data_IF_239244597058
#
_entry.id   IF_239244597058
#
_cell.length_a   1.000
_cell.length_b   1.000
_cell.length_c   1.000
_cell.angle_alpha   90.00
_cell.angle_beta   90.00
_cell.angle_gamma   90.00
#
_symmetry.space_group_name_H-M   'P 1'
#
loop_
_entity.id
_entity.type
_entity.pdbx_description
1 polymer ?
#
# COMPACT_ATOMS: atom_id res chain seq x y z
N UNK A 1 1.11 7.61 -23.62
CA UNK A 1 0.79 7.44 -22.28
C UNK A 1 2.55 7.84 -21.69
N UNK A 2 2.16 8.75 -20.61
CA UNK A 2 3.45 8.94 -19.87
C UNK A 2 3.69 8.21 -18.62
N UNK A 3 4.70 7.05 -19.17
CA UNK A 3 4.38 5.62 -17.94
C UNK A 3 5.70 6.92 -16.59
N UNK A 4 6.42 6.92 -17.30
CA UNK A 4 7.05 8.02 -15.97
C UNK A 4 6.40 9.02 -15.35
N UNK A 5 5.65 10.02 -15.87
CA UNK A 5 4.85 10.90 -14.72
C UNK A 5 4.15 9.74 -13.78
N UNK A 6 3.14 8.72 -14.44
CA UNK A 6 2.63 7.95 -13.70
C UNK A 6 3.48 7.26 -12.13
N UNK A 7 4.83 6.73 -12.81
CA UNK A 7 5.52 6.03 -11.79
C UNK A 7 5.98 6.62 -11.15
N UNK A 8 5.93 7.97 -11.09
CA UNK A 8 7.01 9.05 -10.26
C UNK A 8 5.55 9.76 -9.11
N UNK A 9 4.23 9.85 -9.78
CA UNK A 9 2.80 9.94 -8.46
C UNK A 9 2.67 8.91 -7.82
N UNK A 10 2.97 7.39 -8.44
CA UNK A 10 2.49 6.42 -7.92
C UNK A 10 3.25 5.73 -7.05
N UNK A 11 4.77 6.02 -6.92
CA UNK A 11 5.81 5.30 -6.38
C UNK A 11 6.25 6.61 -5.78
N UNK A 12 5.87 6.21 -4.18
CA UNK A 12 6.52 7.72 -3.42
C UNK A 12 7.04 6.95 -2.19
N UNK A 13 7.69 7.32 -1.64
CA UNK A 13 8.03 7.16 -0.06
C UNK A 13 7.29 7.33 1.29
N UNK A 14 7.26 6.74 1.87
CA UNK A 14 6.08 6.48 2.89
C UNK A 14 6.54 6.14 4.15
N UNK A 15 6.49 6.65 5.25
CA UNK A 15 6.98 6.30 6.78
C UNK A 15 5.37 5.17 7.17
N UNK A 16 5.59 4.21 7.54
CA UNK A 16 4.63 3.06 7.91
C UNK A 16 3.27 3.31 6.75
N UNK A 17 2.09 2.95 7.75
CA UNK A 17 0.92 2.65 6.81
C UNK A 17 0.48 4.21 6.26
N UNK A 18 0.13 3.80 4.89
CA UNK A 18 -0.32 5.48 4.51
C UNK A 18 -1.96 5.87 5.23
N UNK A 19 -2.66 5.37 5.65
CA UNK A 19 -3.74 5.59 6.23
C UNK A 19 -3.89 5.96 7.44
N UNK A 20 -2.92 5.76 8.21
CA UNK A 20 -2.96 6.70 9.68
C UNK A 20 -2.12 7.42 9.58
N UNK A 21 -1.00 7.53 8.76
CA UNK A 21 0.18 8.83 8.14
C UNK A 21 -1.20 9.98 7.55
N UNK A 22 -2.12 9.61 6.74
CA UNK A 22 -2.58 10.65 5.79
C UNK A 22 -4.10 11.18 7.63
N UNK A 23 -4.30 10.53 8.19
CA UNK A 23 -5.19 11.18 9.11
C UNK A 23 -4.10 11.78 10.21
N UNK A 24 -2.75 11.80 10.29
CA UNK A 24 -1.92 12.25 11.08
C UNK A 24 -1.36 13.46 9.96
N UNK A 25 -1.45 13.83 8.99
CA UNK A 25 -1.22 14.98 8.38
C UNK A 25 -2.34 15.48 8.37
N UNK A 26 -3.53 14.95 7.96
CA UNK A 26 -4.57 15.90 8.02
C UNK A 26 -4.74 16.49 9.57
N UNK A 27 -4.46 16.19 10.96
CA UNK A 27 -4.46 16.61 12.25
C UNK A 27 -3.42 17.53 12.64
N UNK A 28 -2.06 17.05 11.71
CA UNK A 28 -1.00 18.26 11.79
C UNK A 28 -1.40 19.50 10.78
N UNK A 29 -2.46 19.35 9.67
CA UNK A 29 -2.37 20.59 8.99
C UNK A 29 -3.50 21.72 10.04
N UNK A 30 -4.50 20.44 10.36
CA UNK A 30 -5.71 20.94 11.93
C UNK A 30 -5.24 22.16 12.31
N UNK A 31 -4.55 21.31 13.32
CA UNK A 31 -3.20 22.02 14.34
C UNK A 31 -2.44 23.62 13.88
N UNK A 32 -1.52 23.55 12.75
CA UNK A 32 -0.66 24.38 12.50
C UNK A 32 -1.50 25.66 11.58
N UNK A 33 -3.31 25.20 11.34
CA UNK A 33 -3.82 26.43 10.87
C UNK A 33 -4.51 27.61 11.85
N UNK A 34 -4.26 27.01 13.47
CA UNK A 34 -5.00 27.76 14.78
C UNK A 34 -4.34 28.46 15.35
N UNK A 35 -2.53 28.63 14.72
CA UNK A 35 -1.76 29.21 15.50
C UNK A 35 -1.19 28.86 17.41
N UNK A 36 -2.33 27.74 17.32
CA UNK A 36 -2.47 27.29 18.48
C UNK A 36 -2.48 25.84 19.39
N UNK A 37 -2.26 24.93 19.92
CA UNK A 37 -2.34 23.51 20.12
C UNK A 37 -3.97 23.41 20.72
N UNK A 38 -4.69 22.56 19.59
CA UNK A 38 -6.09 22.32 20.23
C UNK A 38 -6.18 21.80 21.31
N UNK A 39 -7.40 21.77 22.22
CA UNK A 39 -7.80 21.34 23.17
C UNK A 39 -8.31 20.05 23.22
N UNK A 40 -8.80 19.81 21.91
CA UNK A 40 -9.87 18.68 21.37
C UNK A 40 -9.73 18.00 20.01
N UNK A 41 -9.61 17.41 19.69
CA UNK A 41 -9.79 16.70 17.68
C UNK A 41 -11.04 15.71 17.50
N UNK A 42 -11.87 15.91 16.54
CA UNK A 42 -12.99 14.87 16.16
C UNK A 42 -12.35 14.72 14.72
N UNK A 43 -12.23 13.30 14.82
CA UNK A 43 -11.83 12.80 13.52
C UNK A 43 -12.92 11.81 12.77
N UNK A 44 -13.66 12.42 12.25
CA UNK A 44 -14.53 11.75 10.88
C UNK A 44 -13.60 10.84 9.77
N UNK A 45 -13.89 9.26 9.71
CA UNK A 45 -13.15 8.69 8.73
C UNK A 45 -13.94 8.05 8.10
N UNK A 46 -14.09 7.53 6.80
CA UNK A 46 -14.45 6.63 5.68
C UNK A 46 -14.63 5.15 6.69
N UNK A 47 -15.17 4.25 6.46
CA UNK A 47 -15.01 2.66 6.92
C UNK A 47 -14.01 2.25 6.65
N UNK A 48 -13.41 2.60 5.28
CA UNK A 48 -11.82 2.01 4.89
C UNK A 48 -11.12 2.60 5.76
N UNK A 49 -10.87 3.67 6.18
CA UNK A 49 -9.48 4.64 6.86
C UNK A 49 -9.97 3.76 8.41
N UNK A 50 -11.54 3.16 8.80
CA UNK A 50 -11.27 2.84 10.17
C UNK A 50 -10.75 1.79 9.95
N UNK A 51 -11.38 0.75 9.18
CA UNK A 51 -10.65 -0.62 8.99
C UNK A 51 -9.25 -0.66 8.78
N UNK A 52 -8.58 0.26 8.03
CA UNK A 52 -7.15 0.13 8.00
C UNK A 52 -6.03 0.68 9.21
N UNK A 53 -6.81 1.55 9.78
CA UNK A 53 -5.90 2.20 11.18
C UNK A 53 -6.21 1.61 12.31
N UNK A 54 -7.55 0.98 12.73
CA UNK A 54 -7.79 0.55 14.02
C UNK A 54 -6.83 -0.39 14.90
N UNK A 55 -6.19 -1.50 13.86
CA UNK A 55 -5.32 -2.38 14.32
C UNK A 55 -4.27 -2.39 14.20
N UNK A 56 -3.42 -1.33 13.58
CA UNK A 56 -2.02 -0.67 12.65
C UNK A 56 -1.18 -0.23 13.74
N UNK A 57 -0.22 -0.15 14.34
CA UNK A 57 0.85 0.39 14.76
C UNK A 57 1.38 1.73 14.41
N UNK A 58 1.03 2.85 15.33
CA UNK A 58 1.66 4.18 14.49
C UNK A 58 2.70 4.30 14.73
N UNK A 59 3.56 4.45 13.09
CA UNK A 59 4.87 4.47 13.57
C UNK A 59 5.31 5.71 14.60
N UNK A 60 6.36 5.41 15.00
CA UNK A 60 6.78 6.68 16.30
C UNK A 60 5.82 6.93 17.51
N UNK A 61 5.05 6.26 17.10
CA UNK A 61 4.40 6.35 18.69
C UNK A 61 4.62 5.71 20.04
N UNK A 62 5.64 4.82 20.05
CA UNK A 62 6.08 3.63 20.90
C UNK A 62 4.72 2.75 21.04
N UNK A 63 4.59 2.05 20.48
CA UNK A 63 3.61 1.05 20.33
C UNK A 63 2.28 1.36 19.96
N UNK A 64 1.65 2.36 20.06
CA UNK A 64 0.36 2.48 20.33
C UNK A 64 -0.50 2.70 18.88
N UNK A 65 -1.94 2.26 18.86
CA UNK A 65 -2.52 1.92 17.55
C UNK A 65 -3.97 2.89 17.47
N UNK A 66 -4.71 2.68 16.26
CA UNK A 66 -6.10 3.82 16.35
C UNK A 66 -5.54 5.11 15.85
N UNK A 67 -6.67 5.62 15.34
CA UNK A 67 -7.20 6.81 14.98
C UNK A 67 -7.09 7.48 15.61
N UNK A 68 -7.59 7.77 16.91
CA UNK A 68 -6.97 8.52 18.16
C UNK A 68 -5.25 8.63 18.39
N UNK A 69 -5.02 7.71 18.23
CA UNK A 69 -3.29 7.68 18.26
C UNK A 69 -2.22 8.60 17.03
N UNK A 70 -3.32 8.25 15.76
CA UNK A 70 -2.65 8.45 15.00
C UNK A 70 -2.66 10.36 14.74
N UNK A 71 -4.27 10.76 14.95
CA UNK A 71 -4.55 12.26 15.04
C UNK A 71 -3.91 12.88 16.14
N UNK A 72 -3.92 12.53 17.10
CA UNK A 72 -2.98 13.04 18.24
C UNK A 72 -1.88 12.98 18.09
N UNK A 73 -0.75 12.45 17.46
CA UNK A 73 0.76 12.55 17.71
C UNK A 73 0.93 13.13 15.91
N UNK A 74 0.33 13.17 15.03
CA UNK A 74 0.07 14.40 14.23
C UNK A 74 -0.15 15.80 14.57
N UNK A 75 -1.25 16.42 15.47
CA UNK A 75 -1.45 17.73 15.54
C UNK A 75 -0.11 17.79 16.63
N UNK A 76 0.78 16.74 17.69
CA UNK A 76 1.90 17.06 18.51
C UNK A 76 3.74 17.95 17.76
N UNK A 77 3.72 16.86 16.78
CA UNK A 77 4.13 16.93 15.78
C UNK A 77 4.45 18.10 15.02
N UNK A 78 3.18 17.76 14.23
CA UNK A 78 2.83 19.36 13.24
C UNK A 78 3.26 20.16 12.51
N UNK A 79 4.64 19.31 11.99
CA UNK A 79 5.18 19.43 10.11
C UNK A 79 4.77 19.04 9.07
N UNK A 80 3.15 19.50 8.69
CA UNK A 80 2.12 18.81 7.41
C UNK A 80 2.96 19.20 5.75
N UNK A 81 3.85 20.07 6.22
CA UNK A 81 4.84 19.83 4.93
C UNK A 81 5.68 18.67 4.87
N UNK A 82 5.63 18.09 5.22
CA UNK A 82 6.24 16.58 5.37
C UNK A 82 5.24 15.27 4.85
N UNK A 83 4.09 15.71 4.71
CA UNK A 83 3.47 15.11 4.31
C UNK A 83 3.37 13.77 4.53
N UNK A 84 3.02 12.23 3.98
CA UNK A 84 3.45 11.04 4.33
C UNK A 84 4.53 10.62 4.93
N UNK A 85 5.55 11.82 5.65
CA UNK A 85 6.84 11.72 6.42
C UNK A 85 6.16 12.33 7.72
N UNK A 86 5.16 13.04 7.97
CA UNK A 86 5.31 14.25 9.19
C UNK A 86 5.18 13.38 10.48
N UNK A 87 5.55 12.02 10.80
CA UNK A 87 5.61 11.22 12.11
C UNK A 87 6.96 10.95 12.33
N UNK A 88 7.71 11.40 11.10
CA UNK A 88 9.23 11.18 11.61
C UNK A 88 10.03 11.63 12.33
N UNK A 89 9.58 12.69 12.82
CA UNK A 89 10.47 13.61 13.77
C UNK A 89 9.77 13.30 15.03
N UNK A 90 8.97 12.55 15.73
CA UNK A 90 8.42 12.20 17.03
C UNK A 90 9.33 11.79 17.22
N UNK A 91 8.89 12.74 18.73
CA UNK A 91 10.24 12.20 19.96
C UNK A 91 10.19 11.15 21.11
N UNK A 92 10.48 11.12 22.10
CA UNK A 92 10.01 10.91 23.19
C UNK A 92 9.17 11.48 24.41
N UNK A 93 9.55 12.54 23.80
CA UNK A 93 8.86 13.95 24.75
C UNK A 93 7.44 13.57 24.24
N UNK A 94 7.17 13.74 22.56
CA UNK A 94 5.84 13.63 21.84
C UNK A 94 4.89 12.33 22.19
N UNK A 95 6.19 10.91 22.43
CA UNK A 95 5.12 9.69 22.82
C UNK A 95 4.64 9.75 24.50
N UNK A 96 5.23 10.54 25.21
CA UNK A 96 4.56 10.57 26.68
C UNK A 96 3.35 11.32 26.65
N UNK A 97 3.58 12.28 25.58
CA UNK A 97 2.62 14.12 25.73
C UNK A 97 1.00 12.64 25.03
N UNK A 98 1.44 11.96 24.11
CA UNK A 98 0.49 11.57 23.21
C UNK A 98 0.33 10.42 23.88
N UNK A 99 0.56 9.63 25.31
CA UNK A 99 0.02 8.51 25.95
C UNK A 99 -1.00 9.65 26.90
N UNK A 100 -0.66 11.14 27.63
CA UNK A 100 -1.40 11.62 28.46
C UNK A 100 -2.72 12.15 27.89
N UNK A 101 -2.62 12.27 26.55
CA UNK A 101 -4.05 12.57 25.44
C UNK A 101 -5.02 11.94 25.50
N UNK A 102 -4.28 10.40 24.96
CA UNK A 102 -4.69 9.17 24.84
C UNK A 102 -5.64 9.24 26.56
N UNK A 103 -4.95 9.11 27.14
CA UNK A 103 -5.88 9.38 28.88
C UNK A 103 -7.41 9.58 28.66
N UNK A 104 -7.11 11.13 28.15
CA UNK A 104 -7.65 11.98 28.60
C UNK A 104 -8.61 12.46 27.59
N UNK A 105 -9.09 11.19 26.48
CA UNK A 105 -9.92 11.17 25.72
C UNK A 105 -10.12 12.45 24.83
N UNK A 106 -9.21 13.25 24.19
CA UNK A 106 -8.61 14.35 23.42
C UNK A 106 -9.13 14.20 22.10
N UNK A 107 -9.20 13.05 21.65
CA UNK A 107 -9.56 12.86 20.52
C UNK A 107 -10.87 12.02 20.44
N UNK A 108 -11.77 12.46 19.61
CA UNK A 108 -13.16 11.67 19.19
C UNK A 108 -13.24 11.01 17.97
N UNK A 109 -13.38 9.37 17.56
CA UNK A 109 -13.48 9.18 16.61
C UNK A 109 -15.02 8.41 16.05
N UNK A 110 -15.56 8.97 14.84
CA UNK A 110 -16.67 9.14 14.08
C UNK A 110 -16.50 8.56 13.09
N UNK A 111 -17.84 7.37 12.33
CA UNK A 111 -17.99 6.48 10.84
C UNK A 111 -18.40 7.67 10.04
N UNK A 112 -17.78 8.46 9.16
CA UNK A 112 -18.50 9.37 8.12
C UNK A 112 -19.13 8.34 7.32
N UNK A 113 -20.37 7.98 7.04
CA UNK A 113 -21.37 7.80 6.12
C UNK A 113 -22.18 8.07 4.79
N UNK A 114 -22.02 7.70 3.79
CA UNK A 114 -21.98 8.20 2.53
C UNK A 114 -20.62 9.23 1.63
N UNK A 115 -19.82 8.93 2.54
CA UNK A 115 -18.57 9.22 1.48
C UNK A 115 -17.41 8.49 0.95
N UNK A 116 -16.30 9.07 0.51
CA UNK A 116 -15.91 8.15 -0.78
C UNK A 116 -14.63 7.48 -0.06
N UNK A 117 -14.42 6.19 0.00
CA UNK A 117 -13.43 5.29 0.62
C UNK A 117 -12.64 5.68 1.34
N UNK A 118 -11.92 6.36 0.21
CA UNK A 118 -11.24 7.12 1.27
C UNK A 118 -11.43 8.96 1.69
N UNK A 119 -11.61 9.14 2.81
CA UNK A 119 -12.28 10.44 3.65
C UNK A 119 -11.65 10.49 4.67
N UNK A 120 -11.25 11.39 4.99
CA UNK A 120 -11.13 11.95 6.53
C UNK A 120 -11.01 13.05 6.51
N UNK A 121 -11.88 13.68 7.01
CA UNK A 121 -11.98 15.14 8.14
C UNK A 121 -11.78 15.23 9.86
N UNK A 122 -10.67 16.24 9.75
CA UNK A 122 -10.25 15.97 10.88
C UNK A 122 -10.93 18.10 11.79
N UNK A 123 -11.71 18.06 12.88
CA UNK A 123 -11.94 19.31 13.43
C UNK A 123 -10.86 19.36 14.93
N UNK A 124 -10.27 20.09 14.83
CA UNK A 124 -9.97 20.51 15.56
C UNK A 124 -10.29 22.04 16.46
N UNK A 125 -9.98 21.94 17.43
CA UNK A 125 -10.68 23.04 18.50
C UNK A 125 -10.14 23.70 19.66
N UNK A 126 -10.05 24.85 19.45
CA UNK A 126 -9.27 25.58 21.26
C UNK A 126 -10.64 26.65 21.60
N UNK A 127 -10.22 26.68 22.49
CA UNK A 127 -11.10 28.18 23.12
C UNK A 127 -12.10 28.42 22.53
N UNK A 128 -10.81 29.19 21.89
CA UNK A 128 -11.86 30.22 20.50
C UNK A 128 -11.45 30.04 19.09
N UNK A 129 -11.03 29.20 18.65
CA UNK A 129 -10.92 28.65 16.97
C UNK A 129 -11.29 27.11 17.31
N UNK A 130 -12.02 27.41 16.00
CA UNK A 130 -12.26 25.83 15.05
C UNK A 130 -11.81 25.61 13.91
N UNK A 131 -10.94 24.85 13.50
CA UNK A 131 -10.03 24.17 12.31
C UNK A 131 -10.86 23.24 11.74
N UNK A 132 -11.04 22.80 10.52
CA UNK A 132 -11.68 21.98 9.73
C UNK A 132 -10.64 21.78 8.44
N UNK A 133 -10.07 20.05 8.26
CA UNK A 133 -9.22 19.62 7.06
C UNK A 133 -10.01 18.36 6.93
N UNK A 134 -9.99 18.42 5.52
CA UNK A 134 -10.47 17.22 4.70
C UNK A 134 -9.37 16.71 3.82
N UNK A 135 -9.25 15.20 3.76
CA UNK A 135 -8.35 14.39 2.76
C UNK A 135 -9.89 13.51 2.01
N UNK A 136 -9.50 13.49 0.76
CA UNK A 136 -10.29 12.88 -0.53
C UNK A 136 -9.52 12.60 -1.88
N UNK A 137 -9.55 11.12 -1.24
CA UNK A 137 -9.18 10.13 -2.71
C UNK A 137 -7.93 9.87 -3.09
N UNK A 138 -6.97 10.69 -2.64
CA UNK A 138 -5.66 10.10 -2.52
C UNK A 138 -5.25 10.68 -0.81
N UNK A 139 -4.24 9.58 -0.30
CA UNK A 139 -3.79 10.11 0.78
C UNK A 139 -2.89 11.23 1.40
N UNK A 140 -2.63 12.31 0.29
CA UNK A 140 -1.83 13.87 0.28
C UNK A 140 -2.45 14.69 -0.13
N UNK A 141 -4.14 14.19 -0.81
CA UNK A 141 -5.14 15.26 -1.17
C UNK A 141 -5.66 16.08 -0.28
N UNK A 142 -5.30 17.51 0.50
CA UNK A 142 -6.03 18.02 1.15
C UNK A 142 -7.09 18.57 0.16
N UNK A 143 -8.65 18.63 0.47
CA UNK A 143 -9.13 19.09 -0.06
C UNK A 143 -10.03 20.40 0.44
N UNK A 144 -10.24 20.38 1.17
CA UNK A 144 -11.08 21.40 2.39
C UNK A 144 -10.10 22.12 3.30
N UNK A 145 -9.91 22.94 3.64
CA UNK A 145 -9.31 23.81 4.88
C UNK A 145 -10.25 25.42 5.22
N UNK A 146 -10.26 25.05 6.66
CA UNK A 146 -11.03 26.13 6.69
C UNK A 146 -10.60 26.46 8.37
N UNK A 147 -11.05 27.69 9.09
CA UNK A 147 -11.14 27.83 10.25
C UNK A 147 -12.09 29.12 10.75
N UNK A 148 -12.79 28.74 11.85
CA UNK A 148 -14.11 29.28 12.01
C UNK A 148 -15.08 29.59 11.23
N UNK A 149 -14.88 28.70 10.15
CA UNK A 149 -16.15 28.52 9.00
C UNK A 149 -15.42 29.97 7.68
N UNK A 150 -14.72 30.51 7.69
CA UNK A 150 -13.53 31.08 7.03
C UNK A 150 -13.02 29.84 6.05
N UNK A 151 -13.23 29.88 4.79
CA UNK A 151 -12.49 28.81 3.51
C UNK A 151 -10.99 29.49 3.40
N UNK A 152 -10.17 28.78 3.80
CA UNK A 152 -8.76 28.72 3.52
C UNK A 152 -8.44 28.24 2.06
N UNK A 153 -8.88 27.00 1.95
CA UNK A 153 -8.51 26.10 0.51
C UNK A 153 -10.03 24.97 0.49
N UNK A 154 -10.32 25.52 -0.17
CA UNK A 154 -11.11 24.27 -1.32
C UNK A 154 -10.96 23.82 -2.91
N UNK A 155 -10.62 22.54 -2.77
CA UNK A 155 -10.53 22.23 -4.11
C UNK A 155 -11.84 21.42 -4.50
N UNK A 156 -12.57 22.01 -5.24
CA UNK A 156 -13.89 21.17 -5.78
C UNK A 156 -13.11 20.37 -6.38
N UNK A 157 -13.49 19.08 -6.64
CA UNK A 157 -12.92 17.58 -7.09
C UNK A 157 -15.08 17.98 -7.72
N UNK A 158 -14.62 18.45 -9.03
CA UNK A 158 -15.63 17.99 -9.56
C UNK A 158 -16.29 16.53 -9.05
N UNK A 159 -17.45 16.09 -8.69
CA UNK A 159 -17.58 14.54 -8.72
C UNK A 159 -17.46 14.04 -10.00
N UNK A 160 -16.23 13.17 -11.01
CA UNK A 160 -16.19 12.75 -11.71
C UNK A 160 -16.24 11.24 -11.40
N UNK A 161 -17.60 11.02 -11.41
CA UNK A 161 -18.07 9.20 -10.83
C UNK A 161 -16.38 8.50 -11.08
N UNK A 162 -16.61 7.98 -10.48
CA UNK A 162 -15.11 7.11 -9.69
C UNK A 162 -14.57 6.70 -10.96
N UNK A 163 -13.98 7.32 -11.97
CA UNK A 163 -13.15 6.74 -13.52
C UNK A 163 -12.61 6.15 -12.34
N UNK A 164 -12.68 4.72 -13.39
CA UNK A 164 -11.77 3.67 -12.56
C UNK A 164 -11.12 4.04 -13.49
N UNK A 165 -9.83 4.58 -12.56
CA UNK A 165 -8.50 5.03 -13.71
C UNK A 165 -7.98 4.33 -14.55
N UNK A 166 -8.72 3.50 -15.80
CA UNK A 166 -8.13 2.98 -16.88
C UNK A 166 -7.64 3.59 -17.39
N UNK A 167 -6.31 3.79 -16.68
CA UNK A 167 -4.88 4.13 -17.38
C UNK A 167 -4.84 3.30 -19.14
N UNK A 168 -4.81 3.75 -20.24
CA UNK A 168 -5.03 3.32 -21.43
C UNK A 168 -3.55 2.92 -21.63
N UNK A 169 -3.54 1.95 -20.55
CA UNK A 169 -2.27 0.63 -20.49
C UNK A 169 -2.64 -0.70 -21.06
N UNK A 170 -2.19 -1.38 -22.19
CA UNK A 170 -1.83 -3.03 -21.85
C UNK A 170 -0.98 -3.76 -21.48
N UNK A 171 -0.62 -5.03 -21.39
CA UNK A 171 0.05 -5.60 -20.87
C UNK A 171 1.56 -5.47 -21.82
N UNK A 172 0.91 -5.58 -23.55
CA UNK A 172 2.03 -5.08 -24.78
C UNK A 172 3.12 -4.11 -24.99
N UNK A 173 1.86 -3.33 -23.94
CA UNK A 173 2.70 -1.63 -23.97
C UNK A 173 3.68 -1.48 -22.83
N UNK A 174 3.61 -2.17 -21.66
CA UNK A 174 4.04 -1.93 -19.97
C UNK A 174 5.48 -3.01 -20.86
N UNK A 175 5.13 -4.15 -21.58
CA UNK A 175 6.21 -5.07 -21.50
C UNK A 175 7.17 -4.60 -22.20
N UNK A 176 7.07 -3.70 -23.41
CA UNK A 176 7.81 -3.23 -24.35
C UNK A 176 8.44 -1.83 -23.79
N UNK A 177 7.98 -1.14 -23.39
CA UNK A 177 8.37 -0.26 -22.24
C UNK A 177 9.32 -0.18 -21.44
N UNK A 178 9.28 -1.39 -20.44
CA UNK A 178 10.51 -1.82 -19.50
C UNK A 178 11.34 -2.48 -20.50
N UNK A 179 11.62 -3.07 -21.65
CA UNK A 179 12.07 -3.66 -22.37
C UNK A 179 13.16 -2.98 -22.70
N UNK A 180 12.71 -2.03 -23.98
CA UNK A 180 13.41 -1.18 -24.68
C UNK A 180 13.38 0.62 -24.44
N UNK A 181 12.09 1.22 -23.82
CA UNK A 181 11.82 2.58 -23.20
C UNK A 181 13.19 3.33 -22.54
N UNK A 182 12.91 4.57 -22.38
CA UNK A 182 14.12 5.50 -21.80
C UNK A 182 13.39 5.67 -20.32
N UNK A 183 14.12 4.79 -19.44
CA UNK A 183 13.46 4.74 -18.01
C UNK A 183 14.61 5.72 -17.10
N UNK A 184 15.12 6.44 -17.85
CA UNK A 184 16.32 7.51 -17.17
C UNK A 184 15.49 8.63 -15.79
N UNK A 185 14.26 8.66 -16.04
CA UNK A 185 13.22 9.97 -15.64
C UNK A 185 12.71 9.14 -14.02
N UNK A 186 12.55 8.12 -13.94
CA UNK A 186 12.32 7.10 -13.14
C UNK A 186 13.10 6.18 -12.13
N UNK A 187 14.62 6.18 -12.54
CA UNK A 187 15.87 5.74 -11.96
C UNK A 187 15.97 6.08 -10.44
N UNK A 188 15.55 7.61 -9.92
CA UNK A 188 16.08 8.02 -8.60
C UNK A 188 14.61 7.43 -7.94
N UNK A 189 13.42 7.17 -8.10
CA UNK A 189 12.39 6.07 -6.97
C UNK A 189 12.67 4.67 -7.14
N UNK A 190 12.83 4.52 -8.22
CA UNK A 190 13.27 2.66 -8.80
C UNK A 190 14.75 2.48 -7.55
N UNK A 191 15.80 3.60 -7.60
CA UNK A 191 16.81 2.99 -6.80
C UNK A 191 16.41 3.19 -4.95
N UNK A 192 15.64 4.66 -4.90
CA UNK A 192 15.14 4.22 -3.61
C UNK A 192 14.10 3.12 -3.48
N UNK A 193 13.47 2.73 -3.85
CA UNK A 193 12.46 1.47 -3.89
C UNK A 193 13.17 0.34 -3.37
N UNK A 194 14.88 -0.09 -4.07
CA UNK A 194 15.63 -0.73 -3.27
C UNK A 194 16.13 -0.52 -2.44
N UNK A 195 16.72 0.78 -2.20
CA UNK A 195 17.31 0.76 -1.10
C UNK A 195 16.29 0.30 0.30
N UNK A 196 15.21 1.29 0.34
CA UNK A 196 14.50 1.50 1.06
C UNK A 196 13.86 0.14 1.67
N UNK A 197 12.89 -0.56 0.96
CA UNK A 197 12.43 -1.14 0.31
C UNK A 197 13.43 -2.99 0.90
N UNK A 198 14.47 -2.83 1.09
CA UNK A 198 15.85 -3.92 1.40
C UNK A 198 15.80 -3.63 2.99
N UNK A 199 16.02 -2.03 2.48
CA UNK A 199 16.32 -1.39 4.59
C UNK A 199 15.31 -2.44 5.37
N UNK A 200 13.92 -2.31 5.50
CA UNK A 200 13.00 -2.56 6.16
C UNK A 200 12.93 -3.92 6.28
N UNK A 201 13.01 -4.85 5.04
CA UNK A 201 13.10 -6.33 4.71
C UNK A 201 13.87 -6.91 5.86
N UNK A 202 15.20 -6.53 6.33
CA UNK A 202 16.15 -6.70 6.98
C UNK A 202 16.13 -6.58 7.87
N UNK A 203 15.81 -5.44 8.68
CA UNK A 203 15.72 -4.84 9.94
C UNK A 203 14.42 -5.86 10.36
N UNK A 204 13.20 -6.04 9.67
CA UNK A 204 11.85 -7.37 9.72
C UNK A 204 12.45 -8.91 9.72
N UNK A 205 13.80 -9.02 9.02
CA UNK A 205 14.40 -10.55 9.20
C UNK A 205 15.33 -10.60 10.83
N UNK A 206 15.91 -9.58 10.96
CA UNK A 206 16.56 -9.24 12.00
C UNK A 206 16.02 -9.57 13.57
N UNK A 207 14.99 -8.79 13.39
CA UNK A 207 14.07 -8.59 14.88
C UNK A 207 12.85 -9.31 14.96
N UNK A 208 11.86 -8.70 16.11
CA UNK A 208 10.94 -9.42 16.14
C UNK A 208 9.85 -8.43 15.86
N UNK A 209 8.77 -8.77 15.05
CA UNK A 209 8.09 -7.81 14.40
C UNK A 209 6.69 -8.82 14.06
N UNK A 210 5.46 -8.47 14.85
CA UNK A 210 4.36 -9.04 14.56
C UNK A 210 4.08 -10.21 14.48
N UNK A 211 3.56 -11.00 13.50
CA UNK A 211 3.73 -12.61 13.53
C UNK A 211 5.15 -13.25 13.21
N UNK A 212 6.14 -12.37 13.08
CA UNK A 212 7.56 -12.98 12.25
C UNK A 212 7.17 -13.95 11.15
N UNK A 213 6.39 -13.32 10.13
CA UNK A 213 6.07 -14.31 9.12
C UNK A 213 7.57 -14.72 8.48
N UNK A 214 8.10 -13.71 7.99
CA UNK A 214 9.20 -13.71 7.25
C UNK A 214 10.42 -14.58 8.02
N UNK A 215 10.72 -14.83 9.16
CA UNK A 215 11.30 -15.20 10.12
C UNK A 215 11.14 -16.84 9.84
N UNK A 216 9.86 -16.65 9.96
CA UNK A 216 9.29 -18.55 10.52
C UNK A 216 9.25 -18.92 9.20
N UNK A 217 9.50 -18.49 8.01
CA UNK A 217 9.59 -18.98 6.55
C UNK A 217 11.36 -19.66 6.09
N UNK A 218 11.94 -18.92 7.03
CA UNK A 218 13.59 -18.90 7.03
C UNK A 218 14.13 -20.14 8.45
N UNK A 219 12.83 -20.60 9.72
CA UNK A 219 13.42 -21.40 10.38
C UNK A 219 13.07 -22.81 10.09
N UNK A 220 14.55 -23.37 10.70
CA UNK A 220 14.85 -24.73 10.13
C UNK A 220 14.95 -24.97 8.85
N UNK A 221 15.64 -24.12 7.91
CA UNK A 221 15.82 -24.35 6.63
C UNK A 221 17.26 -24.02 6.64
N UNK A 222 18.15 -24.53 6.53
CA UNK A 222 19.69 -24.04 6.38
C UNK A 222 20.25 -23.76 4.80
N UNK A 223 19.51 -24.18 3.98
CA UNK A 223 19.80 -24.16 2.19
C UNK A 223 18.46 -23.53 1.97
N UNK A 224 17.27 -22.43 2.20
CA UNK A 224 16.58 -22.13 1.74
C UNK A 224 16.65 -21.70 0.11
N UNK A 225 15.23 -22.16 -0.45
CA UNK A 225 15.22 -22.37 -1.63
C UNK A 225 14.87 -20.61 -2.13
N UNK A 226 15.19 -20.52 -3.52
CA UNK A 226 14.99 -18.69 -3.75
C UNK A 226 13.62 -18.30 -3.92
N UNK A 227 12.27 -19.21 -3.74
CA UNK A 227 11.21 -18.95 -3.41
C UNK A 227 10.90 -18.63 -2.34
N UNK A 228 11.38 -19.56 -1.15
CA UNK A 228 11.29 -19.49 0.29
C UNK A 228 12.38 -17.78 0.27
N UNK A 229 13.00 -17.59 -0.21
CA UNK A 229 14.03 -16.50 0.09
C UNK A 229 13.39 -15.40 -0.24
N UNK A 230 12.59 -15.05 -1.43
CA UNK A 230 11.49 -14.26 -1.57
C UNK A 230 10.42 -14.31 -0.82
N UNK A 231 9.89 -14.99 -0.73
CA UNK A 231 8.66 -14.97 0.67
C UNK A 231 9.19 -14.09 1.72
N UNK A 232 10.31 -14.77 2.33
CA UNK A 232 10.34 -14.25 3.65
C UNK A 232 10.83 -12.99 4.01
N UNK A 233 11.39 -12.58 2.57
CA UNK A 233 12.12 -11.03 2.47
C UNK A 233 10.68 -10.09 2.54
N UNK A 234 9.95 -10.14 1.22
CA UNK A 234 8.68 -9.87 1.44
C UNK A 234 7.47 -9.84 2.63
N UNK A 235 7.93 -11.06 3.47
CA UNK A 235 6.74 -11.13 4.57
C UNK A 235 7.65 -10.06 5.45
N UNK A 236 8.66 -10.73 5.85
CA UNK A 236 9.71 -9.57 6.88
C UNK A 236 9.32 -8.24 6.89
N UNK A 237 9.71 -7.96 5.91
CA UNK A 237 9.01 -6.34 5.43
C UNK A 237 8.13 -5.47 5.92
N UNK A 238 6.73 -6.65 5.41
CA UNK A 238 5.52 -6.21 6.32
C UNK A 238 5.18 -6.52 7.52
N UNK A 239 6.08 -7.10 7.96
CA UNK A 239 5.85 -7.81 9.73
C UNK A 239 6.57 -6.38 10.25
N UNK A 240 7.50 -5.87 9.78
CA UNK A 240 7.82 -5.12 10.33
C UNK A 240 7.43 -3.34 9.82
N UNK A 241 6.86 -3.29 9.06
CA UNK A 241 5.93 -2.08 8.70
C UNK A 241 4.86 -1.95 9.28
N UNK A 242 3.77 -3.36 9.86
CA UNK A 242 2.74 -3.43 10.28
C UNK A 242 3.15 -3.11 12.02
N UNK A 243 3.99 -3.42 12.37
CA UNK A 243 4.67 -3.47 13.61
C UNK A 243 4.58 -1.69 14.11
N UNK A 244 5.31 -0.99 13.10
CA UNK A 244 5.85 0.48 13.32
C UNK A 244 7.20 0.66 13.66
N UNK A 245 7.40 -0.29 12.62
CA UNK A 245 8.97 -0.02 12.27
C UNK A 245 9.30 1.41 11.86
N UNK A 246 10.20 1.68 12.16
CA UNK A 246 10.68 3.71 11.86
C UNK A 246 11.67 3.48 10.59
N UNK A 247 11.47 2.51 9.46
CA UNK A 247 11.89 3.16 8.35
C UNK A 247 10.97 3.39 7.38
N UNK A 248 11.64 3.78 6.32
CA UNK A 248 10.47 4.38 5.53
C UNK A 248 10.47 2.84 4.06
N UNK A 249 9.14 3.25 3.43
CA UNK A 249 9.06 2.37 1.97
C UNK A 249 8.98 2.97 0.98
N UNK A 250 9.25 2.23 -0.24
CA UNK A 250 8.57 3.13 -1.63
C UNK A 250 7.23 2.59 -1.88
N UNK A 251 5.89 2.80 -1.82
CA UNK A 251 4.50 2.50 -1.92
C UNK A 251 4.44 2.06 -3.50
N UNK A 252 3.57 1.04 -4.00
CA UNK A 252 2.97 1.14 -5.06
C UNK A 252 1.76 1.42 -5.44
N UNK A 253 0.85 1.63 -5.66
CA UNK A 253 -0.77 2.15 -5.59
C UNK A 253 -1.19 2.66 -4.68
N UNK A 254 -0.89 3.18 -3.90
CA UNK A 254 -1.37 3.73 -2.15
C UNK A 254 -1.50 3.00 -1.79
N UNK A 255 -0.02 1.89 -1.38
CA UNK A 255 0.27 1.19 0.03
C UNK A 255 1.94 0.57 -0.24
N UNK A 256 2.21 0.35 0.96
CA UNK A 256 3.48 0.12 1.36
C UNK A 256 3.77 -0.94 1.11
N UNK A 257 2.72 -2.53 1.86
CA UNK A 257 2.87 -3.67 1.84
C UNK A 257 2.42 -4.14 -0.37
N UNK A 258 2.09 -3.24 -0.95
CA UNK A 258 2.48 -3.90 -2.33
C UNK A 258 3.34 -3.52 -2.93
N UNK A 259 4.17 -2.10 -2.53
CA UNK A 259 5.36 -1.55 -2.60
C UNK A 259 6.51 -2.67 -2.58
N UNK A 260 6.50 -3.26 -1.20
CA UNK A 260 7.77 -4.69 -0.76
C UNK A 260 7.19 -5.60 -1.93
N UNK A 261 5.85 -6.30 -1.60
CA UNK A 261 5.38 -7.27 -1.90
C UNK A 261 6.01 -7.08 -3.59
N UNK A 262 5.90 -6.81 -4.49
CA UNK A 262 5.96 -6.27 -5.77
C UNK A 262 7.38 -6.32 -6.31
N UNK A 263 8.47 -5.44 -5.13
CA UNK A 263 9.85 -5.12 -5.46
C UNK A 263 10.92 -6.50 -4.76
N UNK A 264 10.34 -6.96 -3.20
CA UNK A 264 11.29 -7.52 -3.18
C UNK A 264 12.26 -8.79 -3.64
N UNK A 265 11.29 -9.95 -4.16
CA UNK A 265 11.03 -10.85 -4.75
C UNK A 265 11.88 -10.64 -6.04
N UNK A 266 11.93 -9.79 -6.82
CA UNK A 266 12.54 -9.17 -7.86
C UNK A 266 13.62 -8.92 -7.52
N UNK A 267 14.37 -8.11 -6.49
CA UNK A 267 15.19 -7.36 -5.40
C UNK A 267 15.91 -8.92 -5.24
N UNK A 268 15.62 -10.16 -4.83
CA UNK A 268 16.04 -11.02 -4.01
C UNK A 268 16.22 -11.99 -5.21
N UNK A 269 15.63 -12.04 -6.39
CA UNK A 269 15.79 -12.77 -7.73
C UNK A 269 17.26 -12.49 -8.50
N UNK A 270 17.18 -10.77 -8.38
CA UNK A 270 18.43 -10.04 -8.77
C UNK A 270 19.76 -10.39 -8.22
N UNK A 271 19.29 -10.36 -6.83
CA UNK A 271 21.09 -10.71 -5.76
C UNK A 271 21.21 -12.14 -6.31
N UNK A 272 20.72 -13.18 -5.74
CA UNK A 272 20.76 -14.63 -6.03
C UNK A 272 21.62 -14.96 -7.52
N UNK A 273 20.89 -14.11 -8.58
CA UNK A 273 21.12 -14.39 -9.74
C UNK A 273 22.38 -14.09 -10.63
N UNK A 274 23.05 -12.44 -9.34
CA UNK A 274 24.13 -11.71 -10.11
C UNK A 274 23.86 -11.24 -11.07
N UNK A 275 22.17 -10.80 -11.26
CA UNK A 275 21.89 -9.60 -12.43
C UNK A 275 22.59 -8.19 -12.17
N UNK A 276 22.42 -7.46 -13.26
CA UNK A 276 22.79 -6.23 -13.60
C UNK A 276 21.99 -5.07 -12.89
N UNK A 277 22.09 -3.99 -12.42
CA UNK A 277 21.27 -2.87 -12.19
C UNK A 277 20.16 -2.24 -12.84
N UNK A 278 20.97 -2.25 -14.57
CA UNK A 278 19.96 -2.29 -15.50
C UNK A 278 18.78 -3.01 -15.92
N UNK A 279 19.56 -4.57 -15.73
CA UNK A 279 18.37 -5.59 -15.85
C UNK A 279 17.41 -5.50 -14.65
N UNK A 280 17.76 -5.30 -12.75
CA UNK A 280 16.96 -5.23 -11.70
C UNK A 280 15.82 -3.97 -12.20
N UNK A 281 16.53 -2.87 -12.83
CA UNK A 281 15.72 -1.86 -12.49
C UNK A 281 14.41 -1.92 -13.86
N UNK A 282 15.25 -2.58 -15.02
CA UNK A 282 13.70 -2.71 -16.10
C UNK A 282 12.71 -3.69 -15.18
N UNK A 283 12.96 -4.60 -15.13
CA UNK A 283 12.53 -5.55 -14.10
C UNK A 283 11.59 -4.80 -13.32
N UNK A 284 11.51 -4.02 -12.14
CA UNK A 284 11.25 -3.11 -11.24
C UNK A 284 10.06 -2.41 -12.17
N UNK A 285 10.67 -1.87 -13.14
CA UNK A 285 9.71 -0.86 -13.73
C UNK A 285 8.42 -1.50 -14.52
N UNK A 286 8.79 -2.80 -15.09
CA UNK A 286 7.69 -3.65 -16.04
C UNK A 286 6.95 -4.32 -14.77
N UNK A 287 7.12 -4.69 -13.48
CA UNK A 287 6.54 -4.86 -12.33
C UNK A 287 5.62 -3.64 -11.84
N UNK A 288 6.24 -2.68 -11.55
CA UNK A 288 5.36 -1.53 -10.89
C UNK A 288 4.73 -0.88 -11.67
N UNK A 289 4.82 -0.91 -13.11
CA UNK A 289 3.64 -0.44 -14.11
C UNK A 289 2.46 -1.65 -14.39
N UNK A 290 3.20 -2.76 -14.29
CA UNK A 290 1.92 -4.04 -14.46
C UNK A 290 1.19 -4.30 -12.94
N UNK A 291 1.60 -3.85 -12.04
CA UNK A 291 0.91 -3.92 -10.54
C UNK A 291 -0.47 -2.48 -10.86
N UNK A 292 0.24 -1.49 -11.18
CA UNK A 292 -0.76 -0.04 -11.48
C UNK A 292 -1.84 -0.69 -12.52
N UNK A 293 -1.70 -1.52 -13.58
CA UNK A 293 -2.36 -1.58 -14.60
C UNK A 293 -3.52 -2.47 -13.50
N UNK A 294 -3.02 -3.58 -13.18
CA UNK A 294 -4.29 -4.51 -12.77
C UNK A 294 -4.91 -3.94 -11.42
N UNK A 295 -4.21 -2.99 -10.81
CA UNK A 295 -4.91 -2.19 -9.90
C UNK A 295 -6.41 -1.63 -10.40
N UNK A 296 -5.96 -1.15 -11.20
CA UNK A 296 -6.67 -0.28 -12.04
C UNK A 296 -7.89 -0.01 -12.07
N UNK A 297 -8.24 -1.70 -12.41
CA UNK A 297 -9.50 -1.93 -12.49
C UNK A 297 -10.32 -2.69 -11.13
N UNK A 298 -9.18 -3.01 -10.21
CA UNK A 298 -9.78 -3.33 -8.18
C UNK A 298 -9.89 -2.12 -7.71
N UNK A 299 -9.30 -0.85 -7.98
CA UNK A 299 -9.19 0.29 -7.38
C UNK A 299 -8.65 0.20 -5.99
N UNK A 300 -7.84 1.48 -5.25
CA UNK A 300 -7.00 1.67 -4.61
C UNK A 300 -7.27 1.17 -2.95
N UNK A 301 -8.46 1.35 -2.55
CA UNK A 301 -9.23 0.38 -1.29
C UNK A 301 -10.20 -0.27 -1.78
N UNK A 302 -10.04 -1.51 -1.36
CA UNK A 302 -11.18 -2.79 -2.49
C UNK A 302 -11.11 -3.64 -0.77
N UNK A 303 -12.33 -4.81 -0.95
CA UNK A 303 -12.04 -5.84 -0.16
C UNK A 303 -11.24 -6.80 -0.92
N UNK A 304 -11.49 -6.51 -2.33
CA UNK A 304 -9.93 -7.29 -2.88
C UNK A 304 -8.64 -7.14 -2.16
N UNK A 305 -8.12 -8.03 -2.28
CA UNK A 305 -6.89 -7.74 -1.09
C UNK A 305 -5.14 -7.33 -2.38
N UNK A 306 -5.12 -6.01 -2.10
CA UNK A 306 -3.97 -5.51 -3.14
C UNK A 306 -2.57 -6.05 -3.12
N UNK A 307 -1.80 -7.13 -1.94
CA UNK A 307 -0.89 -7.91 -1.80
C UNK A 307 -0.79 -8.97 -2.61
N UNK A 308 -2.33 -9.34 -3.39
CA UNK A 308 -2.60 -10.71 -4.23
C UNK A 308 -1.82 -10.34 -5.25
N UNK A 309 -2.20 -9.08 -5.83
CA UNK A 309 -2.06 -8.45 -7.61
C UNK A 309 -0.81 -8.60 -7.39
N UNK A 310 0.09 -7.76 -6.56
CA UNK A 310 1.21 -7.74 -6.62
C UNK A 310 1.91 -8.36 -6.24
N UNK A 311 1.86 -9.72 -5.30
CA UNK A 311 2.29 -10.81 -5.31
C UNK A 311 2.72 -11.27 -7.08
N UNK A 312 1.62 -11.47 -7.58
CA UNK A 312 1.03 -12.35 -8.03
C UNK A 312 2.29 -11.66 -9.63
N UNK A 313 1.98 -10.17 -9.75
CA UNK A 313 2.74 -9.22 -10.54
C UNK A 313 4.20 -9.45 -10.43
N UNK A 314 4.72 -9.45 -8.90
CA UNK A 314 6.21 -10.13 -8.64
C UNK A 314 6.85 -11.14 -9.51
N UNK A 315 6.31 -12.08 -9.71
CA UNK A 315 6.53 -13.47 -9.96
C UNK A 315 6.87 -13.39 -11.47
N UNK A 316 5.54 -12.62 -12.14
CA UNK A 316 5.58 -11.99 -13.52
C UNK A 316 7.02 -11.28 -14.02
N UNK A 317 7.59 -10.10 -13.10
CA UNK A 317 8.36 -9.49 -12.87
C UNK A 317 10.19 -10.19 -12.78
N UNK A 318 9.69 -11.81 -11.95
CA UNK A 318 10.95 -12.45 -11.99
C UNK A 318 11.02 -13.33 -13.19
N UNK A 319 10.17 -12.84 -13.86
CA UNK A 319 9.87 -14.30 -15.55
C UNK A 319 10.64 -13.39 -16.25
N UNK A 320 10.06 -11.72 -16.12
CA UNK A 320 11.07 -10.79 -17.15
C UNK A 320 12.21 -10.78 -17.19
N UNK A 321 12.55 -10.36 -15.71
CA UNK A 321 14.13 -10.58 -15.05
C UNK A 321 14.92 -11.49 -15.65
N UNK A 322 14.64 -12.84 -15.57
CA UNK A 322 15.21 -14.53 -16.14
C UNK A 322 15.19 -13.94 -17.96
N UNK A 323 14.65 -13.67 -18.38
CA UNK A 323 14.66 -13.37 -20.35
C UNK A 323 13.81 -14.48 -20.50
N UNK A 324 12.55 -15.00 -19.81
CA UNK A 324 11.54 -16.04 -20.03
C UNK A 324 10.80 -15.54 -21.86
N UNK A 325 10.30 -15.98 -22.21
CA UNK A 325 9.05 -15.47 -23.17
C UNK A 325 8.55 -14.65 -23.18
N UNK A 326 7.78 -13.50 -23.80
CA UNK A 326 6.66 -13.35 -23.34
C UNK A 326 5.29 -13.98 -22.65
N UNK A 327 5.39 -15.10 -23.61
CA UNK A 327 4.06 -16.23 -23.20
C UNK A 327 4.44 -16.90 -21.92
N UNK A 328 5.53 -16.90 -21.36
CA UNK A 328 5.64 -17.26 -20.15
C UNK A 328 5.15 -16.22 -19.03
N UNK A 329 5.70 -15.21 -19.59
CA UNK A 329 5.03 -14.30 -18.38
C UNK A 329 3.80 -13.72 -18.55
N UNK A 330 3.11 -14.13 -19.43
CA UNK A 330 1.78 -13.65 -19.79
C UNK A 330 0.67 -14.60 -18.43
N UNK A 331 1.10 -16.01 -19.68
CA UNK A 331 0.74 -17.52 -18.37
C UNK A 331 0.85 -17.12 -16.98
N UNK A 332 2.19 -17.05 -16.43
CA UNK A 332 2.71 -16.89 -15.31
C UNK A 332 1.33 -15.63 -14.28
N UNK A 333 1.14 -14.61 -15.06
CA UNK A 333 0.07 -13.81 -14.70
C UNK A 333 -1.29 -14.25 -14.47
N UNK A 334 -1.83 -14.76 -15.57
CA UNK A 334 -3.06 -15.62 -15.80
C UNK A 334 -3.30 -16.39 -15.16
N UNK A 335 -2.49 -17.30 -14.38
CA UNK A 335 -2.25 -18.49 -13.59
C UNK A 335 -2.45 -18.32 -12.52
N UNK A 336 -2.14 -16.93 -11.87
CA UNK A 336 -1.86 -16.74 -10.85
C UNK A 336 -3.19 -15.88 -10.25
N UNK A 337 -3.75 -15.05 -11.07
CA UNK A 337 -4.96 -13.87 -11.13
C UNK A 337 -6.03 -15.03 -10.70
N UNK A 338 -5.99 -16.04 -11.40
CA UNK A 338 -7.66 -17.10 -11.39
C UNK A 338 -7.43 -18.04 -10.44
N UNK A 339 -6.06 -18.07 -9.87
CA UNK A 339 -5.75 -19.50 -9.07
C UNK A 339 -6.30 -18.57 -7.91
N UNK A 340 -5.77 -17.23 -7.74
CA UNK A 340 -5.71 -16.23 -5.91
C UNK A 340 -6.62 -15.20 -6.60
N UNK A 341 -8.09 -15.37 -6.92
CA UNK A 341 -8.49 -14.37 -6.97
C UNK A 341 -9.57 -14.83 -5.71
N UNK A 342 -10.50 -13.18 -4.71
CA UNK A 342 -10.94 -13.33 -4.06
C UNK A 342 -10.63 -13.58 -2.61
N UNK A 343 -9.02 -13.59 -2.49
CA UNK A 343 -8.35 -13.49 -1.25
C UNK A 343 -8.92 -11.65 -0.50
N UNK A 344 -9.42 -11.90 0.77
CA UNK A 344 -10.12 -11.07 1.79
C UNK A 344 -9.56 -10.09 1.93
N UNK A 345 -9.36 -8.57 1.77
CA UNK A 345 -8.62 -7.58 2.52
C UNK A 345 -9.23 -6.96 3.73
N UNK A 346 -8.92 -7.29 5.21
CA UNK A 346 -9.67 -7.23 6.61
C UNK A 346 -8.37 -6.11 6.74
N UNK A 347 -8.25 -4.88 5.94
CA UNK A 347 -7.18 -3.77 6.64
C UNK A 347 -5.42 -4.24 7.12
N UNK A 348 -5.29 -3.18 7.32
CA UNK A 348 -3.74 -3.03 7.75
C UNK A 348 -3.28 -3.81 9.12
N UNK A 349 -2.40 -5.05 9.23
CA UNK A 349 -2.40 -5.64 10.69
C UNK A 349 -1.29 -6.39 10.09
N UNK A 350 -1.05 -7.33 10.87
CA UNK A 350 0.19 -8.37 11.37
C UNK A 350 0.02 -9.43 10.15
N UNK A 351 -1.22 -9.83 10.08
CA UNK A 351 -1.55 -11.21 9.06
C UNK A 351 -1.49 -10.79 7.65
N UNK A 352 -0.65 -9.42 7.41
CA UNK A 352 -0.44 -9.31 6.16
C UNK A 352 0.77 -9.46 5.31
N UNK A 353 1.75 -10.13 6.07
CA UNK A 353 2.66 -10.76 5.72
C UNK A 353 2.31 -12.16 5.39
N UNK A 354 1.52 -13.12 6.39
CA UNK A 354 0.93 -13.88 5.92
C UNK A 354 0.61 -14.08 4.58
N UNK A 355 -0.55 -13.12 4.23
CA UNK A 355 -1.38 -13.35 2.75
C UNK A 355 -0.08 -12.77 1.88
N UNK A 356 0.92 -11.79 1.80
CA UNK A 356 2.13 -12.04 0.99
C UNK A 356 2.68 -13.18 0.49
N UNK A 357 3.29 -13.91 2.14
CA UNK A 357 3.80 -15.11 1.71
C UNK A 357 2.75 -16.16 0.84
N UNK A 358 1.71 -16.09 1.38
CA UNK A 358 0.46 -17.38 0.18
C UNK A 358 0.34 -16.42 -0.91
N UNK A 359 0.41 -15.39 -1.35
CA UNK A 359 0.15 -14.73 -2.54
C UNK A 359 1.38 -15.27 -3.51
N UNK A 360 2.64 -15.33 -2.74
CA UNK A 360 3.87 -15.49 -3.82
C UNK A 360 3.98 -17.18 -4.02
N UNK A 361 3.45 -18.06 -2.74
CA UNK A 361 3.42 -19.78 -2.96
C UNK A 361 2.74 -19.97 -4.51
N UNK A 362 1.35 -18.98 -4.66
CA UNK A 362 0.17 -19.23 -5.21
C UNK A 362 0.75 -18.78 -6.99
N UNK A 363 1.70 -17.50 -6.87
CA UNK A 363 2.28 -17.00 -8.00
C UNK A 363 3.28 -17.84 -8.67
N UNK A 364 4.21 -18.53 -7.80
CA UNK A 364 5.12 -19.12 -7.86
C UNK A 364 5.03 -20.61 -8.52
N UNK A 365 3.76 -20.88 -7.96
CA UNK A 365 3.46 -22.07 -8.58
C UNK A 365 2.54 -22.01 -9.62
N UNK A 366 1.82 -20.57 -10.48
CA UNK A 366 1.59 -20.15 -12.01
C UNK A 366 2.76 -20.24 -12.38
N UNK A 367 3.71 -19.29 -12.17
CA UNK A 367 5.32 -19.37 -12.69
C UNK A 367 5.57 -20.89 -13.16
N UNK A 368 5.60 -21.81 -12.50
CA UNK A 368 6.07 -23.07 -12.90
C UNK A 368 5.28 -23.91 -13.47
N UNK A 369 3.68 -23.41 -13.44
CA UNK A 369 2.82 -24.11 -14.86
C UNK A 369 2.94 -23.32 -16.13
N UNK A 370 3.38 -22.11 -15.93
CA UNK A 370 4.23 -21.37 -17.26
C UNK A 370 5.15 -22.20 -18.06
N UNK A 371 5.85 -22.45 -17.21
CA UNK A 371 7.37 -22.99 -17.80
C UNK A 371 6.98 -24.57 -18.52
N UNK A 372 6.15 -25.36 -17.75
CA UNK A 372 5.73 -26.94 -18.42
C UNK A 372 4.71 -26.53 -19.07
N UNK A 373 4.49 -25.60 -20.16
CA UNK A 373 3.36 -25.41 -21.06
C UNK A 373 1.95 -26.34 -19.96
N UNK A 374 1.44 -25.83 -18.75
CA UNK A 374 0.20 -26.44 -18.43
C UNK A 374 -0.45 -25.36 -17.67
N UNK A 375 -0.60 -24.31 -18.35
CA UNK A 375 -1.14 -22.98 -18.11
C UNK A 375 -3.05 -23.18 -18.54
N UNK A 376 -3.71 -22.43 -17.74
CA UNK A 376 -5.14 -22.21 -17.49
C UNK A 376 -5.36 -22.04 -19.41
N UNK A 377 -6.48 -22.63 -19.45
CA UNK A 377 -6.93 -22.64 -21.01
C UNK A 377 -7.90 -21.14 -21.21
N UNK A 378 -8.55 -20.02 -22.14
CA UNK A 378 -9.88 -19.71 -22.43
C UNK A 378 -10.71 -20.78 -22.32
N UNK A 379 -11.39 -19.75 -21.11
CA UNK A 379 -12.89 -20.54 -21.00
C UNK A 379 -12.35 -21.29 -19.61
N UNK A 380 -11.66 -21.18 -18.67
CA UNK A 380 -11.25 -21.97 -17.58
C UNK A 380 -11.71 -20.96 -16.31
N UNK A 381 -12.82 -20.55 -15.78
CA UNK A 381 -13.69 -20.35 -14.89
C UNK A 381 -13.00 -18.56 -15.49
N UNK A 382 -12.38 -17.83 -14.72
CA UNK A 382 -11.91 -16.05 -15.58
C UNK A 382 -11.41 -16.07 -16.73
N UNK A 383 -10.55 -17.07 -17.21
CA UNK A 383 -9.66 -17.01 -18.36
C UNK A 383 -10.41 -16.71 -19.35
N UNK A 384 -9.87 -15.42 -19.94
CA UNK A 384 -10.69 -14.77 -20.83
C UNK A 384 -9.82 -15.01 -22.55
N UNK A 385 -9.86 -14.21 -23.25
CA UNK A 385 -9.36 -14.18 -24.68
C UNK A 385 -7.55 -14.01 -24.52
N UNK A 386 -7.38 -12.79 -23.89
CA UNK A 386 -6.40 -12.28 -23.63
C UNK A 386 -5.58 -11.66 -22.21
N UNK A 387 -4.88 -11.65 -21.85
CA UNK A 387 -3.85 -11.57 -20.46
C UNK A 387 -4.70 -9.79 -20.21
N UNK A 388 -5.12 -9.01 -20.92
CA UNK A 388 -5.50 -7.67 -20.88
C UNK A 388 -7.40 -7.91 -20.59
N UNK A 389 -8.18 -9.12 -20.95
CA UNK A 389 -9.07 -9.12 -20.77
C UNK A 389 -9.62 -9.99 -19.58
N UNK A 390 -8.45 -10.91 -19.32
CA UNK A 390 -8.30 -11.47 -18.12
C UNK A 390 -8.08 -10.77 -16.52
N UNK A 391 -6.82 -9.86 -17.04
CA UNK A 391 -7.43 -8.46 -16.12
C UNK A 391 -8.47 -7.78 -15.86
N UNK A 392 -9.13 -7.87 -16.86
CA UNK A 392 -10.53 -7.09 -16.48
C UNK A 392 -11.50 -7.99 -16.28
N UNK A 393 -11.65 -9.05 -16.75
CA UNK A 393 -12.17 -10.05 -15.83
C UNK A 393 -12.61 -10.07 -14.43
N UNK A 394 -10.89 -9.87 -13.42
CA UNK A 394 -10.82 -9.96 -12.57
C UNK A 394 -11.33 -8.29 -11.84
N UNK A 395 -11.11 -7.21 -12.52
CA UNK A 395 -11.16 -6.00 -12.09
C UNK A 395 -13.00 -5.79 -11.42
N UNK A 396 -13.44 -6.76 -12.65
CA UNK A 396 -15.28 -6.68 -12.65
C UNK A 396 -15.53 -7.72 -11.35
N UNK A 397 -14.93 -9.28 -11.10
CA UNK A 397 -14.93 -9.38 -9.74
C UNK A 397 -14.84 -8.19 -8.45
N UNK A 398 -13.52 -7.87 -8.34
CA UNK A 398 -13.36 -7.13 -7.22
C UNK A 398 -14.29 -5.91 -7.35
N UNK A 399 -14.46 -5.31 -7.89
CA UNK A 399 -15.76 -4.27 -7.84
C UNK A 399 -17.15 -5.08 -7.34
N UNK A 400 -17.78 -6.51 -7.78
CA UNK A 400 -18.45 -7.19 -7.01
C UNK A 400 -18.27 -7.44 -5.46
N UNK A 401 -16.72 -6.98 -5.13
CA UNK A 401 -16.72 -7.44 -3.66
C UNK A 401 -17.14 -6.28 -2.47
N UNK A 402 -17.65 -5.13 -3.41
CA UNK A 402 -18.17 -4.07 -2.43
C UNK A 402 -18.73 -4.45 -1.52
N UNK A 403 -19.93 -4.83 -0.94
CA UNK A 403 -20.94 -5.63 -0.28
C UNK A 403 -20.20 -6.34 0.92
N UNK A 404 -19.23 -6.98 0.47
CA UNK A 404 -17.84 -7.69 1.51
C UNK A 404 -17.04 -7.30 2.41
N UNK A 405 -16.83 -5.94 1.41
CA UNK A 405 -15.79 -5.09 2.08
C UNK A 405 -16.70 -4.44 3.77
N UNK A 406 -17.85 -3.83 3.00
CA UNK A 406 -19.22 -3.36 3.97
C UNK A 406 -19.18 -4.25 5.30
N UNK A 407 -19.72 -6.00 5.00
CA UNK A 407 -19.52 -7.29 5.45
C UNK A 407 -18.23 -7.28 6.68
N UNK A 408 -16.97 -7.25 6.20
CA UNK A 408 -16.11 -7.16 6.78
C UNK A 408 -15.72 -6.14 7.64
N UNK A 409 -16.46 -4.99 7.50
CA UNK A 409 -16.44 -3.90 8.37
C UNK A 409 -17.23 -4.07 9.64
N UNK A 410 -18.29 -4.30 9.01
CA UNK A 410 -19.32 -4.62 10.56
C UNK A 410 -18.63 -5.64 11.54
N UNK A 411 -18.13 -7.01 10.86
CA UNK A 411 -17.85 -7.93 12.27
C UNK A 411 -16.43 -7.09 12.51
N UNK A 412 -15.59 -6.35 11.95
CA UNK A 412 -14.24 -5.63 12.68
C UNK A 412 -14.99 -4.87 13.40
N UNK A 413 -15.91 -4.42 13.39
CA UNK A 413 -16.75 -3.23 14.60
C UNK A 413 -17.10 -3.32 15.87
N UNK A 414 -17.78 -4.99 16.07
CA UNK A 414 -18.58 -6.08 16.92
C UNK A 414 -17.09 -6.14 17.89
N UNK A 415 -15.63 -6.03 17.42
CA UNK A 415 -14.41 -6.41 18.44
C UNK A 415 -13.69 -5.11 18.49
#
# INVERSE_FOLDING_TARGET
MDYISLLQKEMKPAFGCTEPIALAYAAAKAASVLDEFPNHIHARCSANIIKNVKSVVIPNSGGRKGLAAAAILGAIVGHPERELEVLESATDEDRKWLGMLLDSGFCTVELAEGVDNLYIEITATTDEHTAVVRIENAHTNITYVSVDGEVLSETINEIKEAESSTYPMTFDSIYEFAKAGDISGILPSIKQQVEYNTAISNEGLSNDYGANIGRLLLLDDETPSLETKCKARAAAGSDARMSGCPLPVVICSGSGNQGLTVSMPIITTAEELGKTDEELYRALVFANLLTLYVKSGIGKLSAYCGVVSAGIVSVAGIAFLKGDSKDIIEDTLVNGLVSLSGIGCDGAKPSCAGKIAISLDGAFMGYKQARLNKSYQKGDGLVAHSVDDTIKSIGVVAQGMKETDVVILNEMLKH
#
